data_IF_865741164032
#
_entry.id   IF_865741164032
#
_cell.length_a   1.000
_cell.length_b   1.000
_cell.length_c   1.000
_cell.angle_alpha   90.00
_cell.angle_beta   90.00
_cell.angle_gamma   90.00
#
_symmetry.space_group_name_H-M   'P 1'
#
loop_
_entity.id
_entity.type
_entity.pdbx_description
1 polymer ?
#
# COMPACT_ATOMS: atom_id res chain seq x y z
N UNK A 1 7.55 -32.82 85.54
CA UNK A 1 7.10 -31.64 86.98
C UNK A 1 7.22 -30.38 85.99
N UNK A 2 6.25 -29.66 86.06
CA UNK A 2 6.52 -28.09 86.44
C UNK A 2 6.88 -27.42 85.36
N UNK A 3 6.33 -27.24 84.44
CA UNK A 3 5.40 -25.47 83.62
C UNK A 3 6.36 -24.30 83.60
N UNK A 4 6.64 -23.91 82.37
CA UNK A 4 7.06 -22.42 82.48
C UNK A 4 6.21 -22.29 80.82
N UNK A 5 5.15 -22.24 80.47
CA UNK A 5 4.70 -20.74 80.63
C UNK A 5 5.02 -19.70 79.87
N UNK A 6 4.82 -19.01 78.93
CA UNK A 6 4.38 -17.59 77.84
C UNK A 6 5.96 -17.71 76.93
N UNK A 7 5.45 -17.31 75.71
CA UNK A 7 4.66 -15.80 75.42
C UNK A 7 4.88 -16.36 73.64
N UNK A 8 3.28 -16.05 73.15
CA UNK A 8 2.73 -15.48 71.91
C UNK A 8 3.53 -14.77 71.33
N UNK A 9 4.20 -15.01 69.73
CA UNK A 9 4.35 -14.07 69.00
C UNK A 9 4.22 -14.55 68.03
N UNK A 10 2.54 -14.50 67.42
CA UNK A 10 2.64 -14.57 65.91
C UNK A 10 3.17 -13.69 64.87
N UNK A 11 4.36 -13.72 64.40
CA UNK A 11 5.02 -13.44 63.50
C UNK A 11 4.11 -13.01 61.88
N UNK A 12 3.08 -12.30 61.76
CA UNK A 12 1.71 -12.68 60.27
C UNK A 12 3.30 -11.83 59.28
N UNK A 13 3.19 -12.92 58.33
CA UNK A 13 4.06 -12.55 57.71
C UNK A 13 3.28 -11.90 56.39
N UNK A 14 3.99 -10.57 56.04
CA UNK A 14 3.72 -10.33 54.94
C UNK A 14 5.17 -9.47 54.04
N UNK A 15 4.91 -10.86 53.22
CA UNK A 15 6.18 -10.79 52.31
C UNK A 15 5.12 -10.45 50.85
N UNK A 16 4.36 -9.14 50.39
CA UNK A 16 4.30 -8.93 49.45
C UNK A 16 4.65 -7.21 49.04
N UNK A 17 6.41 -7.43 48.06
CA UNK A 17 6.86 -6.74 47.38
C UNK A 17 7.15 -7.53 46.29
N UNK A 18 6.59 -8.32 45.17
CA UNK A 18 7.18 -8.45 43.91
C UNK A 18 6.59 -7.28 42.69
N UNK A 19 7.62 -6.00 43.20
CA UNK A 19 7.56 -4.98 41.73
C UNK A 19 8.36 -6.12 40.59
N UNK A 20 7.57 -7.15 39.88
CA UNK A 20 7.97 -7.18 38.50
C UNK A 20 7.97 -6.33 37.75
N UNK A 21 9.03 -6.37 37.07
CA UNK A 21 9.46 -5.19 36.16
C UNK A 21 8.61 -5.64 34.71
N UNK A 22 7.53 -4.74 34.25
CA UNK A 22 6.69 -5.35 33.58
C UNK A 22 7.87 -4.96 31.91
N UNK A 23 8.49 -5.33 31.73
CA UNK A 23 9.09 -5.79 30.34
C UNK A 23 8.34 -6.73 29.14
N UNK A 24 7.41 -5.32 29.59
CA UNK A 24 6.10 -5.67 28.52
C UNK A 24 6.33 -4.51 27.21
N UNK A 25 7.66 -3.81 27.00
CA UNK A 25 7.76 -2.93 26.01
C UNK A 25 7.32 -3.64 24.65
N UNK A 26 6.36 -4.04 24.36
CA UNK A 26 5.97 -4.86 23.07
C UNK A 26 6.38 -3.15 22.46
N UNK A 27 6.96 -3.62 21.27
CA UNK A 27 7.25 -2.34 20.24
C UNK A 27 6.28 -1.53 19.78
N UNK A 28 6.18 -0.40 19.79
CA UNK A 28 4.86 -0.09 19.06
C UNK A 28 5.13 -0.39 17.99
N UNK A 29 3.98 -0.83 17.63
CA UNK A 29 3.44 -1.90 15.30
C UNK A 29 3.79 -0.30 14.98
N UNK A 30 4.99 -0.19 14.87
CA UNK A 30 5.34 0.62 13.20
C UNK A 30 4.33 0.47 12.49
N UNK A 31 3.66 1.75 11.86
CA UNK A 31 2.48 1.41 10.84
C UNK A 31 3.02 0.73 9.71
N UNK A 32 1.81 0.99 9.07
CA UNK A 32 1.94 0.20 7.47
C UNK A 32 3.36 0.81 6.87
N UNK A 33 3.99 0.10 6.09
CA UNK A 33 5.20 0.80 5.39
C UNK A 33 4.51 1.89 4.63
N UNK A 34 5.25 3.17 4.27
CA UNK A 34 5.38 4.30 3.28
C UNK A 34 5.46 3.18 1.89
N UNK A 35 4.39 3.29 0.63
CA UNK A 35 4.58 2.77 -0.10
C UNK A 35 5.49 3.42 -0.65
N UNK A 36 6.54 4.80 -0.77
CA UNK A 36 7.27 5.56 -1.77
C UNK A 36 8.50 4.79 -1.10
N UNK A 37 8.83 4.79 0.25
CA UNK A 37 10.14 4.11 0.80
C UNK A 37 10.28 3.06 0.45
N UNK A 38 8.66 2.28 0.63
CA UNK A 38 9.09 0.54 -0.25
C UNK A 38 9.40 0.56 -0.90
N UNK A 39 9.17 1.06 -2.15
CA UNK A 39 9.24 1.05 -3.84
C UNK A 39 10.88 1.58 -3.88
N UNK A 40 11.36 2.12 -3.19
CA UNK A 40 13.00 3.22 -3.14
C UNK A 40 13.76 1.64 -2.62
N UNK A 41 13.67 1.08 -2.16
CA UNK A 41 14.22 -0.50 -1.34
C UNK A 41 13.94 -1.61 -2.36
N UNK A 42 12.71 -1.61 -2.63
CA UNK A 42 12.32 -2.76 -3.85
C UNK A 42 12.96 -2.56 -5.14
N UNK A 43 13.29 -1.14 -5.78
CA UNK A 43 14.20 -1.10 -6.64
C UNK A 43 16.17 -0.67 -6.53
N UNK A 44 16.24 -1.31 -5.26
CA UNK A 44 17.76 -1.85 -5.03
C UNK A 44 18.30 -0.27 -4.28
N UNK A 45 17.24 0.60 -4.18
CA UNK A 45 18.03 2.53 -3.53
C UNK A 45 17.71 2.16 -1.83
N UNK A 46 18.96 2.95 -1.67
CA UNK A 46 18.76 3.23 0.03
C UNK A 46 18.10 5.18 -0.09
N UNK A 47 16.76 4.68 1.13
CA UNK A 47 16.06 5.67 1.62
C UNK A 47 17.21 6.62 2.63
N UNK A 48 17.29 7.94 2.39
CA UNK A 48 17.37 9.07 3.06
C UNK A 48 16.60 10.04 3.40
N UNK A 49 16.32 10.48 4.83
CA UNK A 49 15.53 11.46 5.47
C UNK A 49 16.51 13.03 5.31
N UNK A 50 15.76 13.78 5.09
CA UNK A 50 16.25 15.07 4.44
C UNK A 50 15.61 16.17 5.54
N UNK A 51 16.12 16.70 6.05
CA UNK A 51 15.64 18.45 6.47
C UNK A 51 15.75 19.07 5.69
N UNK A 52 13.88 19.27 5.32
CA UNK A 52 13.65 20.96 4.74
C UNK A 52 12.99 22.06 4.65
N UNK A 53 12.51 23.20 4.30
CA UNK A 53 12.29 23.93 4.48
C UNK A 53 10.81 24.06 5.19
N UNK A 54 10.01 22.66 4.54
CA UNK A 54 8.61 22.37 5.05
C UNK A 54 8.86 21.52 5.80
N UNK A 55 9.81 20.75 6.40
CA UNK A 55 9.37 19.61 6.97
C UNK A 55 10.54 18.59 6.66
N UNK A 56 10.37 17.15 7.10
CA UNK A 56 11.00 16.49 6.18
C UNK A 56 10.79 15.43 4.86
N UNK A 57 11.67 15.20 4.22
CA UNK A 57 11.31 14.40 2.80
C UNK A 57 11.89 13.37 2.47
N UNK A 58 11.65 11.91 2.24
CA UNK A 58 12.04 10.75 2.20
C UNK A 58 13.21 11.28 0.26
N UNK A 59 14.50 10.56 0.26
CA UNK A 59 14.74 10.38 -0.73
C UNK A 59 15.48 8.97 -0.67
N UNK A 60 15.17 8.64 -2.40
CA UNK A 60 15.82 7.56 -2.54
C UNK A 60 16.68 7.60 -3.53
N UNK A 61 18.17 7.20 -2.99
CA UNK A 61 19.52 6.83 -3.45
C UNK A 61 19.66 5.54 -4.45
N UNK A 62 19.67 5.93 -5.55
CA UNK A 62 19.57 4.57 -6.46
C UNK A 62 21.29 4.28 -6.59
N UNK A 63 21.42 3.09 -7.06
CA UNK A 63 22.56 2.16 -7.26
C UNK A 63 23.32 3.02 -8.64
N UNK A 64 22.67 3.23 -9.40
CA UNK A 64 23.02 4.43 -10.53
C UNK A 64 23.58 5.42 -10.21
N UNK A 65 23.21 6.23 -8.74
CA UNK A 65 24.27 7.01 -7.97
C UNK A 65 23.03 8.26 -8.34
N UNK A 66 21.69 8.42 -9.16
CA UNK A 66 20.58 9.17 -9.02
C UNK A 66 19.87 9.50 -7.33
N UNK A 67 19.61 10.58 -7.31
CA UNK A 67 18.83 10.42 -5.78
C UNK A 67 17.81 11.77 -6.30
N UNK A 68 16.29 10.90 -6.13
CA UNK A 68 15.38 11.31 -6.18
C UNK A 68 14.45 11.48 -5.00
N UNK A 69 13.81 12.76 -5.06
CA UNK A 69 12.64 12.44 -3.73
C UNK A 69 11.63 11.20 -3.94
N UNK A 70 11.27 10.31 -3.29
CA UNK A 70 10.52 9.08 -2.38
C UNK A 70 9.57 8.96 -3.60
N UNK A 71 8.41 10.14 -3.28
CA UNK A 71 7.13 10.54 -4.34
C UNK A 71 7.17 10.53 -5.72
N UNK A 72 7.88 11.43 -5.67
CA UNK A 72 8.37 11.67 -7.18
C UNK A 72 8.63 10.31 -7.81
N UNK A 73 9.69 9.79 -7.33
CA UNK A 73 9.99 8.57 -7.56
C UNK A 73 8.90 7.38 -8.31
N UNK A 74 8.44 7.36 -6.92
CA UNK A 74 6.86 6.18 -6.41
C UNK A 74 5.97 6.70 -7.68
N UNK A 75 5.77 8.02 -8.22
CA UNK A 75 4.28 8.70 -9.04
C UNK A 75 5.02 8.17 -9.94
N UNK A 76 5.91 8.56 -10.59
CA UNK A 76 6.47 8.72 -12.16
C UNK A 76 6.58 6.92 -12.82
N UNK A 77 7.06 5.87 -11.77
CA UNK A 77 7.06 4.63 -12.44
C UNK A 77 5.73 4.08 -11.96
N UNK A 78 4.70 4.42 -11.79
CA UNK A 78 3.20 3.99 -11.57
C UNK A 78 2.64 3.72 -13.35
N UNK A 79 2.00 2.15 -13.15
CA UNK A 79 1.46 1.93 -14.56
C UNK A 79 0.04 2.84 -14.92
N UNK A 80 0.28 3.32 -16.06
CA UNK A 80 -0.90 4.17 -16.79
C UNK A 80 -1.25 4.05 -18.25
N UNK A 81 -2.48 4.24 -18.33
CA UNK A 81 -3.33 3.71 -19.42
C UNK A 81 -3.05 4.86 -20.54
N UNK A 82 -2.35 4.21 -21.51
CA UNK A 82 -2.04 4.44 -22.89
C UNK A 82 -3.24 4.45 -23.84
N UNK A 83 -3.48 5.58 -24.31
CA UNK A 83 -4.91 6.58 -24.26
C UNK A 83 -4.84 5.65 -26.19
N UNK A 84 -3.72 5.65 -26.83
CA UNK A 84 -3.73 5.55 -28.09
C UNK A 84 -3.38 3.85 -28.57
N UNK A 85 -3.13 2.84 -27.45
CA UNK A 85 -3.47 1.74 -27.40
C UNK A 85 -4.52 1.17 -26.93
N UNK A 86 -5.44 1.83 -26.00
CA UNK A 86 -6.82 1.61 -25.80
C UNK A 86 -8.28 2.03 -27.08
N UNK A 87 -7.95 3.24 -27.85
CA UNK A 87 -8.11 3.78 -29.19
C UNK A 87 -8.00 2.16 -29.96
N UNK A 88 -7.06 1.57 -30.52
CA UNK A 88 -6.90 0.36 -31.20
C UNK A 88 -7.68 -0.91 -30.73
N UNK A 89 -8.43 -0.67 -29.66
CA UNK A 89 -9.03 -2.18 -28.87
C UNK A 89 -10.94 -2.02 -29.56
N UNK A 90 -10.82 -0.44 -29.79
CA UNK A 90 -12.55 -0.02 -30.72
C UNK A 90 -12.41 -1.27 -32.02
N UNK A 91 -13.40 -2.21 -31.81
CA UNK A 91 -13.83 -2.91 -32.49
C UNK A 91 -13.77 -4.27 -32.96
N UNK A 92 -12.64 -4.45 -32.65
CA UNK A 92 -12.29 -5.65 -31.27
C UNK A 92 -12.73 -6.84 -30.73
N UNK A 93 -13.56 -7.92 -30.78
CA UNK A 93 -13.93 -8.89 -29.93
C UNK A 93 -13.58 -9.64 -29.37
N UNK A 94 -13.80 -10.39 -28.42
CA UNK A 94 -13.37 -11.71 -27.77
C UNK A 94 -12.03 -11.16 -26.81
N UNK A 95 -11.17 -10.13 -26.64
CA UNK A 95 -10.24 -9.76 -25.65
C UNK A 95 -10.63 -10.21 -23.70
N UNK A 96 -9.51 -10.75 -23.50
CA UNK A 96 -9.73 -11.64 -22.15
C UNK A 96 -9.39 -9.68 -21.48
N UNK A 97 -10.12 -9.51 -19.77
CA UNK A 97 -9.15 -8.71 -19.28
C UNK A 97 -7.64 -8.58 -19.14
N UNK A 98 -6.82 -9.50 -19.26
CA UNK A 98 -5.33 -9.46 -19.06
C UNK A 98 -4.76 -9.16 -20.41
N UNK A 99 -5.75 -9.22 -21.59
CA UNK A 99 -5.15 -8.94 -23.11
C UNK A 99 -5.37 -7.27 -23.45
N UNK A 100 -6.75 -6.97 -22.71
CA UNK A 100 -6.61 -5.32 -22.44
C UNK A 100 -5.80 -4.44 -21.64
N UNK A 101 -5.71 -5.48 -20.51
CA UNK A 101 -4.45 -4.59 -19.55
C UNK A 101 -2.92 -4.80 -20.09
N UNK A 102 -2.79 -5.85 -20.78
CA UNK A 102 -1.37 -5.65 -21.70
C UNK A 102 -0.88 -4.40 -22.58
N UNK A 103 -2.28 -4.71 -23.51
CA UNK A 103 -1.74 -3.75 -24.91
C UNK A 103 -2.51 -2.11 -24.40
N UNK A 104 -3.18 -2.02 -23.30
CA UNK A 104 -3.27 -0.53 -22.69
C UNK A 104 -2.35 -0.14 -21.86
N UNK A 105 -1.23 -0.87 -21.08
CA UNK A 105 -0.45 -0.61 -19.90
C UNK A 105 -1.38 -0.36 -18.72
N UNK A 106 -2.74 -0.40 -18.71
CA UNK A 106 -3.40 -0.17 -17.60
C UNK A 106 -3.46 -1.17 -16.59
N UNK A 107 -3.56 -1.03 -15.08
CA UNK A 107 -3.62 -2.13 -14.28
C UNK A 107 -5.18 -2.56 -14.13
N UNK A 108 -5.97 -1.35 -14.61
CA UNK A 108 -7.48 -1.78 -13.85
C UNK A 108 -8.42 -1.77 -15.61
N UNK A 109 -9.26 -2.55 -15.40
CA UNK A 109 -10.22 -2.19 -16.91
C UNK A 109 -11.63 -2.41 -16.27
N UNK A 110 -12.54 -1.26 -16.63
CA UNK A 110 -13.87 -1.26 -16.46
C UNK A 110 -14.22 -1.45 -17.35
N UNK A 111 -14.94 -2.85 -17.45
CA UNK A 111 -16.21 -3.14 -18.78
C UNK A 111 -17.51 -2.43 -18.15
N UNK A 112 -18.22 -2.20 -19.47
CA UNK A 112 -19.34 -1.34 -19.17
C UNK A 112 -20.33 -1.99 -20.62
N UNK A 113 -21.48 -2.04 -20.39
CA UNK A 113 -22.54 -1.91 -21.50
C UNK A 113 -22.90 -0.68 -22.07
N UNK A 114 -23.35 -0.76 -23.08
CA UNK A 114 -24.39 0.37 -24.17
C UNK A 114 -24.91 1.20 -22.94
N UNK A 115 -24.78 2.42 -22.88
CA UNK A 115 -25.49 3.51 -21.70
C UNK A 115 -26.05 2.87 -20.24
N UNK A 116 -24.51 2.13 -19.82
CA UNK A 116 -25.03 1.86 -18.16
C UNK A 116 -24.07 2.88 -17.64
N UNK A 117 -24.97 3.91 -16.89
CA UNK A 117 -24.76 4.65 -15.96
C UNK A 117 -23.69 3.97 -15.10
N UNK A 118 -22.71 5.13 -14.84
CA UNK A 118 -21.30 4.71 -13.79
C UNK A 118 -21.18 6.27 -13.60
N UNK A 119 -20.39 6.03 -12.44
CA UNK A 119 -19.56 7.24 -12.01
C UNK A 119 -18.43 7.75 -12.67
N UNK A 120 -17.97 9.16 -12.68
CA UNK A 120 -17.45 9.96 -13.48
C UNK A 120 -16.13 10.30 -12.33
N UNK A 121 -15.71 9.19 -11.83
CA UNK A 121 -14.09 9.03 -11.08
C UNK A 121 -13.21 9.01 -11.91
N UNK A 122 -11.89 9.76 -11.79
CA UNK A 122 -10.64 9.84 -12.78
C UNK A 122 -9.47 8.91 -12.50
N UNK A 123 -8.74 7.71 -13.20
CA UNK A 123 -8.03 6.80 -12.72
C UNK A 123 -7.32 7.01 -13.64
N UNK A 124 -5.88 7.29 -13.40
CA UNK A 124 -4.90 7.28 -14.83
C UNK A 124 -4.25 5.96 -15.00
N UNK A 125 -4.36 4.78 -14.07
CA UNK A 125 -4.25 3.39 -14.42
C UNK A 125 -5.44 2.54 -14.39
N UNK A 126 -6.48 3.10 -15.11
CA UNK A 126 -7.94 2.46 -15.71
C UNK A 126 -8.17 3.00 -17.01
N UNK A 127 -8.35 1.64 -17.93
CA UNK A 127 -9.48 1.61 -18.99
C UNK A 127 -10.70 1.47 -19.15
N UNK A 128 -11.39 1.76 -19.51
CA UNK A 128 -13.06 1.79 -19.29
C UNK A 128 -13.22 1.35 -21.10
N UNK A 129 -13.75 0.14 -21.33
CA UNK A 129 -14.66 -0.51 -22.31
C UNK A 129 -15.92 -0.68 -22.26
N UNK A 130 -16.42 -0.20 -23.42
CA UNK A 130 -17.86 -0.41 -23.72
C UNK A 130 -17.49 -1.90 -24.66
N UNK A 131 -18.76 -2.48 -23.74
CA UNK A 131 -18.57 -3.89 -24.94
C UNK A 131 -20.60 -4.35 -25.74
N UNK A 132 -20.23 -4.26 -26.63
CA UNK A 132 -21.60 -4.86 -27.44
C UNK A 132 -22.23 -5.76 -26.47
N UNK A 133 -23.14 -6.03 -25.90
CA UNK A 133 -23.91 -7.33 -25.73
C UNK A 133 -24.08 -8.05 -26.20
N UNK A 134 -24.18 -7.83 -27.67
CA UNK A 134 -24.63 -9.19 -28.35
C UNK A 134 -23.47 -9.80 -29.35
N UNK A 135 -22.72 -8.92 -29.94
CA UNK A 135 -21.93 -8.94 -30.92
C UNK A 135 -20.02 -9.77 -29.98
N UNK A 136 -20.48 -8.96 -28.51
CA UNK A 136 -18.95 -9.05 -27.77
C UNK A 136 -18.23 -7.98 -28.37
N UNK A 137 -18.36 -7.11 -28.99
CA UNK A 137 -17.54 -5.71 -29.99
C UNK A 137 -16.98 -4.24 -28.92
N UNK A 138 -16.27 -4.22 -28.77
CA UNK A 138 -15.76 -2.83 -28.02
C UNK A 138 -16.13 -1.95 -29.16
N UNK A 139 -16.82 -0.73 -28.92
CA UNK A 139 -17.79 0.12 -28.96
C UNK A 139 -16.86 1.29 -28.93
N UNK A 140 -16.13 1.26 -27.70
CA UNK A 140 -15.59 2.59 -26.99
C UNK A 140 -14.25 1.70 -25.78
N UNK A 141 -13.59 2.82 -25.69
CA UNK A 141 -12.03 2.29 -24.81
C UNK A 141 -11.15 3.59 -24.54
N UNK A 142 -11.84 4.01 -23.51
CA UNK A 142 -10.95 5.13 -22.99
C UNK A 142 -10.28 5.03 -21.80
N UNK A 143 -8.78 5.93 -21.35
CA UNK A 143 -8.57 5.90 -20.21
C UNK A 143 -8.65 6.56 -19.66
N UNK A 144 -8.93 6.37 -18.16
CA UNK A 144 -9.36 7.26 -17.11
C UNK A 144 -10.65 6.61 -16.11
#
# INVERSE_FOLDING_TARGET
MKKILFLALAITSLTACSSTPSKDVTPPKIGMANPASQYCVEQGGQLEIRNEANGQAGYCKLPNGQVIEEWVFFHANQSKCVADEAQKLVGQTGLTEQQIKQKTKSEIVRSVGPNQPVTMDYRENRVTVTIDPQSKKILSANCG
#
